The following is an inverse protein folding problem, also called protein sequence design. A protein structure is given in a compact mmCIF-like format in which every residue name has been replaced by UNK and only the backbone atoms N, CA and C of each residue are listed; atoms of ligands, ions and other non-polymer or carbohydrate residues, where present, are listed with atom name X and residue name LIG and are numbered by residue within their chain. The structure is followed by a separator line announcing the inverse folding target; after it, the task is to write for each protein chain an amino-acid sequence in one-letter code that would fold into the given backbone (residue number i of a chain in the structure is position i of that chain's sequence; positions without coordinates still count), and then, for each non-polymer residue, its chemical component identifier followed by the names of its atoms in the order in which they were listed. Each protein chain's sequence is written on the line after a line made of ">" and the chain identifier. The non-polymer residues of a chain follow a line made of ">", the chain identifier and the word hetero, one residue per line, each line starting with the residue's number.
data_IF_559181535573
#
_entry.id   IF_559181535573
#
_cell.length_a   1.000
_cell.length_b   1.000
_cell.length_c   1.000
_cell.angle_alpha   90.00
_cell.angle_beta   90.00
_cell.angle_gamma   90.00
#
_symmetry.space_group_name_H-M   'P 1'
#
loop_
_entity.id
_entity.type
_entity.pdbx_description
1 polymer ?
#
# COMPACT_ATOMS: atom_id res chain seq x y z
N UNK A 1 0.88 -14.74 -10.38
CA UNK A 1 1.84 -14.30 -9.87
C UNK A 1 2.21 -14.70 -8.33
N UNK A 2 1.14 -14.61 -7.42
CA UNK A 2 1.72 -14.81 -6.42
C UNK A 2 2.82 -16.72 -6.12
N UNK A 3 1.86 -17.02 -6.88
CA UNK A 3 2.77 -19.08 -6.83
C UNK A 3 3.71 -19.11 -7.58
N UNK A 4 3.65 -17.98 -8.76
CA UNK A 4 4.83 -17.99 -9.59
C UNK A 4 5.99 -17.24 -8.48
N UNK A 5 6.01 -16.41 -7.80
CA UNK A 5 7.23 -15.89 -6.51
C UNK A 5 7.64 -16.58 -5.68
N UNK A 6 6.26 -17.63 -5.08
CA UNK A 6 6.46 -18.82 -4.05
C UNK A 6 7.36 -19.56 -4.38
N UNK A 7 7.31 -20.54 -5.87
CA UNK A 7 8.02 -21.50 -6.26
C UNK A 7 9.15 -20.69 -6.66
N UNK A 8 9.55 -20.01 -7.26
CA UNK A 8 11.02 -19.37 -7.27
C UNK A 8 11.64 -19.19 -6.00
N UNK A 9 11.12 -18.57 -4.99
CA UNK A 9 11.77 -18.31 -3.34
C UNK A 9 11.88 -19.33 -2.92
N UNK A 10 10.82 -20.27 -2.94
CA UNK A 10 11.37 -22.02 -2.85
C UNK A 10 12.74 -22.57 -3.31
N UNK A 11 12.92 -22.60 -4.44
CA UNK A 11 13.97 -22.86 -5.34
C UNK A 11 15.11 -22.11 -5.01
N UNK A 12 15.16 -20.34 -4.93
CA UNK A 12 16.51 -20.02 -4.34
C UNK A 12 16.80 -20.70 -3.10
N UNK A 13 16.02 -20.80 -2.69
CA UNK A 13 16.33 -20.95 -0.70
C UNK A 13 16.62 -22.43 -0.75
N UNK A 14 16.37 -23.49 -1.56
CA UNK A 14 16.84 -24.62 -1.84
C UNK A 14 17.94 -24.65 -2.15
N UNK A 15 18.69 -23.74 -3.46
CA UNK A 15 19.63 -23.28 -3.76
C UNK A 15 20.79 -22.75 -3.14
N UNK A 16 20.01 -22.08 -1.71
CA UNK A 16 21.04 -21.34 -0.76
C UNK A 16 21.63 -22.28 0.28
N UNK A 17 20.96 -22.83 0.99
CA UNK A 17 20.89 -23.97 1.90
C UNK A 17 21.95 -25.19 1.32
N UNK A 18 21.65 -25.56 -0.09
CA UNK A 18 22.72 -26.30 -1.18
C UNK A 18 23.92 -25.89 -1.11
N UNK A 19 23.98 -24.66 -1.30
CA UNK A 19 24.96 -23.79 -1.57
C UNK A 19 25.92 -24.04 -0.16
N UNK A 20 25.73 -23.40 0.71
CA UNK A 20 26.67 -23.40 2.17
C UNK A 20 27.19 -24.69 2.49
N UNK A 21 26.04 -26.14 2.54
CA UNK A 21 26.59 -26.98 2.49
C UNK A 21 27.42 -27.93 1.77
N UNK A 22 26.91 -27.44 0.80
CA UNK A 22 28.32 -28.09 -0.30
C UNK A 22 29.51 -27.25 -0.63
N UNK A 23 29.48 -26.05 0.27
CA UNK A 23 30.74 -25.40 0.17
C UNK A 23 31.11 -24.37 1.38
N UNK A 24 31.44 -25.67 2.65
CA UNK A 24 31.39 -25.10 3.54
C UNK A 24 33.20 -24.33 3.96
N UNK A 25 33.88 -23.81 2.78
CA UNK A 25 35.00 -23.51 2.72
C UNK A 25 34.74 -22.44 3.67
N UNK A 26 35.82 -22.04 4.47
CA UNK A 26 35.92 -20.47 5.08
C UNK A 26 36.07 -19.27 4.28
N UNK A 27 35.46 -17.91 4.28
CA UNK A 27 35.20 -17.06 3.42
C UNK A 27 36.15 -16.02 4.45
N UNK A 28 36.92 -15.00 3.83
CA UNK A 28 37.15 -14.04 4.60
C UNK A 28 36.15 -12.71 3.66
N UNK A 29 35.16 -12.15 4.65
CA UNK A 29 34.64 -10.94 3.98
C UNK A 29 35.45 -9.49 4.23
N UNK A 30 35.88 -8.82 2.83
CA UNK A 30 36.40 -7.46 2.79
C UNK A 30 35.88 -6.34 2.67
N UNK A 31 35.31 -5.20 3.78
CA UNK A 31 34.63 -4.27 3.27
C UNK A 31 35.25 -3.07 3.89
N UNK A 32 35.78 -2.23 2.33
CA UNK A 32 36.46 -1.10 2.99
C UNK A 32 37.67 -1.29 4.04
N UNK A 33 37.58 -1.20 4.66
CA UNK A 33 38.75 -1.00 6.05
C UNK A 33 38.41 -2.18 6.55
N UNK A 34 37.63 -2.94 6.68
CA UNK A 34 37.42 -3.98 7.49
C UNK A 34 37.63 -5.34 7.21
N UNK A 35 38.03 -6.56 7.51
CA UNK A 35 38.00 -7.51 7.27
C UNK A 35 37.89 -8.31 8.17
N UNK A 36 37.23 -9.60 8.04
CA UNK A 36 36.71 -10.62 9.08
C UNK A 36 37.92 -11.73 9.02
N UNK A 37 37.89 -12.52 10.10
CA UNK A 37 38.56 -13.53 10.01
C UNK A 37 38.11 -14.50 9.26
N UNK A 38 38.37 -15.84 8.83
CA UNK A 38 38.28 -16.98 8.14
C UNK A 38 36.58 -17.02 8.95
N UNK A 39 35.41 -17.25 8.26
CA UNK A 39 34.07 -17.51 8.87
C UNK A 39 33.59 -18.38 7.69
N UNK A 40 32.51 -19.28 8.13
CA UNK A 40 31.68 -20.21 7.19
C UNK A 40 30.54 -18.99 6.44
N UNK A 41 30.64 -19.65 4.91
CA UNK A 41 30.32 -18.91 3.96
C UNK A 41 28.37 -18.85 4.25
N UNK A 42 28.37 -20.10 4.81
CA UNK A 42 26.46 -20.57 5.27
C UNK A 42 26.25 -18.84 6.32
N UNK A 43 27.26 -19.26 7.36
CA UNK A 43 26.99 -18.06 8.41
C UNK A 43 26.85 -16.64 7.39
N UNK A 44 27.64 -16.55 6.43
CA UNK A 44 27.35 -15.10 5.73
C UNK A 44 26.37 -14.95 5.06
N UNK A 45 26.33 -16.36 4.46
CA UNK A 45 24.61 -16.13 3.65
C UNK A 45 23.82 -16.25 4.49
N UNK A 46 23.23 -16.55 5.48
CA UNK A 46 22.55 -16.41 6.58
C UNK A 46 22.60 -14.96 7.07
N UNK A 47 23.41 -14.59 7.23
CA UNK A 47 23.71 -12.69 7.69
C UNK A 47 22.86 -11.89 6.09
N UNK A 48 23.21 -12.21 5.18
CA UNK A 48 23.29 -11.24 4.11
C UNK A 48 21.53 -11.55 4.00
N UNK A 49 20.89 -12.52 3.93
CA UNK A 49 19.24 -12.81 3.63
C UNK A 49 18.85 -12.28 5.21
N UNK A 50 19.15 -12.15 6.06
CA UNK A 50 18.95 -11.35 7.13
C UNK A 50 18.79 -10.03 6.84
N UNK A 51 19.68 -9.53 6.87
CA UNK A 51 19.62 -8.22 6.55
C UNK A 51 19.40 -7.21 5.45
N UNK A 52 19.28 -8.00 4.22
CA UNK A 52 18.17 -8.14 2.65
C UNK A 52 16.56 -8.30 3.60
N UNK A 53 16.25 -8.77 3.72
CA UNK A 53 14.87 -8.84 4.37
C UNK A 53 14.89 -7.97 5.70
N UNK A 54 15.41 -7.32 6.36
CA UNK A 54 15.58 -6.56 7.31
C UNK A 54 15.62 -5.20 6.43
N UNK A 55 16.28 -4.98 5.47
CA UNK A 55 16.36 -4.04 4.45
C UNK A 55 14.89 -3.33 3.65
N UNK A 56 14.26 -4.67 3.16
CA UNK A 56 12.64 -4.87 2.43
C UNK A 56 12.01 -4.23 3.51
N UNK A 57 11.69 -4.65 4.70
CA UNK A 57 10.70 -4.60 5.83
C UNK A 57 10.72 -3.41 6.10
N UNK A 58 11.77 -2.57 6.51
CA UNK A 58 12.35 -1.10 6.72
C UNK A 58 11.54 0.09 5.65
N UNK A 59 12.35 -0.87 4.24
CA UNK A 59 11.55 0.10 2.98
C UNK A 59 10.15 0.15 3.19
N UNK A 60 9.74 -1.18 3.04
CA UNK A 60 8.07 -1.08 2.87
C UNK A 60 7.10 -0.74 4.28
N UNK A 61 7.76 -0.59 5.62
CA UNK A 61 7.25 -0.06 6.39
C UNK A 61 7.37 1.74 6.47
N UNK A 62 8.15 1.89 5.90
CA UNK A 62 8.23 4.04 5.41
C UNK A 62 6.97 3.85 4.51
N UNK A 63 6.96 2.72 3.58
CA UNK A 63 5.48 2.88 2.49
C UNK A 63 4.15 2.82 3.24
N UNK A 64 4.18 2.01 3.72
CA UNK A 64 3.31 1.75 4.74
C UNK A 64 2.20 2.69 5.63
N UNK A 65 3.54 3.45 6.32
CA UNK A 65 2.98 4.74 7.13
C UNK A 65 2.72 6.07 6.51
N UNK A 66 3.35 6.44 5.32
CA UNK A 66 2.88 6.99 4.13
C UNK A 66 1.03 7.13 3.37
N UNK A 67 1.22 5.46 3.22
CA UNK A 67 -0.36 5.25 3.24
C UNK A 67 -1.43 4.93 3.43
N UNK A 68 -1.14 4.94 5.11
CA UNK A 68 -2.03 4.99 5.94
C UNK A 68 -2.36 6.41 6.12
N UNK A 69 -1.53 7.22 6.30
CA UNK A 69 -1.93 8.72 6.55
C UNK A 69 -2.39 9.26 5.38
N UNK A 70 -2.59 8.81 4.29
CA UNK A 70 -2.66 8.92 3.08
C UNK A 70 -4.35 8.45 2.94
N UNK A 71 -4.75 7.30 3.40
CA UNK A 71 -5.82 6.57 3.64
C UNK A 71 -6.88 7.57 5.02
N UNK A 72 -6.60 7.68 5.51
CA UNK A 72 -6.69 8.72 6.90
C UNK A 72 -7.12 9.93 6.34
N UNK A 73 -6.63 10.39 5.12
CA UNK A 73 -7.09 12.13 4.79
C UNK A 73 -8.11 11.67 3.57
N UNK A 74 -7.54 11.25 2.99
CA UNK A 74 -8.82 10.26 1.94
C UNK A 74 -10.51 10.25 2.36
N UNK A 75 -10.24 9.49 4.05
CA UNK A 75 -11.25 9.21 4.65
C UNK A 75 -12.09 10.83 5.07
N UNK A 76 -11.36 11.44 5.83
CA UNK A 76 -12.02 12.65 5.96
C UNK A 76 -12.43 13.44 5.54
N UNK A 77 -12.05 13.44 4.01
CA UNK A 77 -12.22 14.30 2.88
C UNK A 77 -13.62 13.72 2.69
N UNK A 78 -13.57 11.81 2.28
CA UNK A 78 -14.89 11.75 1.65
C UNK A 78 -16.23 11.63 3.00
N UNK A 79 -15.67 11.67 4.29
CA UNK A 79 -17.06 12.05 4.87
C UNK A 79 -17.40 13.50 4.83
N UNK A 80 -16.09 14.79 4.67
CA UNK A 80 -17.03 15.82 4.49
C UNK A 80 -17.65 16.27 3.54
N UNK A 81 -17.57 15.32 2.34
CA UNK A 81 -17.79 15.53 1.23
C UNK A 81 -19.59 14.75 1.00
N UNK A 82 -19.53 13.97 1.91
CA UNK A 82 -20.71 13.40 2.42
C UNK A 82 -21.80 14.58 2.93
N UNK A 83 -21.14 14.86 4.26
CA UNK A 83 -21.82 15.80 4.88
C UNK A 83 -22.02 17.15 3.95
N UNK A 84 -21.24 17.63 3.18
CA UNK A 84 -21.71 18.65 2.51
C UNK A 84 -22.89 18.36 1.48
N UNK A 85 -22.71 16.90 0.32
CA UNK A 85 -24.44 16.73 -0.41
C UNK A 85 -25.45 16.56 0.85
N UNK A 86 -25.25 15.57 1.61
CA UNK A 86 -26.30 15.62 3.07
C UNK A 86 -26.93 17.54 3.27
N UNK A 87 -26.05 18.28 3.18
CA UNK A 87 -26.50 19.92 3.36
C UNK A 87 -27.04 20.34 2.15
N UNK A 88 -26.37 20.21 1.57
CA UNK A 88 -26.86 20.53 0.20
C UNK A 88 -28.25 19.93 -0.62
N UNK A 89 -28.16 19.15 -0.23
CA UNK A 89 -29.83 18.43 -0.60
C UNK A 89 -30.48 18.69 0.30
N UNK A 90 -30.61 18.74 1.50
CA UNK A 90 -31.24 19.08 2.34
C UNK A 90 -32.01 20.78 1.75
N UNK A 91 -31.09 21.86 1.31
CA UNK A 91 -30.78 22.89 1.25
C UNK A 91 -31.92 22.81 -0.16
N UNK A 92 -31.88 22.06 -1.25
CA UNK A 92 -32.58 21.85 -2.71
C UNK A 92 -34.36 21.89 -1.98
N UNK A 93 -34.14 20.85 -1.22
CA UNK A 93 -35.50 19.98 -1.05
C UNK A 93 -36.23 21.12 0.14
N UNK A 94 -35.69 21.98 0.79
CA UNK A 94 -36.43 23.08 1.83
C UNK A 94 -36.30 24.73 0.42
N UNK A 95 -35.85 24.58 -0.24
CA UNK A 95 -35.80 25.65 -1.62
C UNK A 95 -36.95 25.22 -2.96
N UNK A 96 -36.96 24.05 -2.91
CA UNK A 96 -38.30 23.15 -3.69
C UNK A 96 -39.45 23.39 -3.06
N UNK A 97 -39.23 23.13 -2.01
CA UNK A 97 -40.76 23.19 -1.10
C UNK A 97 -41.46 25.05 -1.12
N UNK A 98 -40.50 25.84 -0.75
CA UNK A 98 -40.50 26.94 -0.61
C UNK A 98 -40.60 27.61 -1.97
N UNK A 99 -40.56 27.19 -3.12
CA UNK A 99 -41.03 27.64 -4.72
C UNK A 99 -42.59 27.09 -4.20
N UNK A 100 -43.09 28.21 -4.86
CA UNK A 100 -44.71 27.67 -4.67
C UNK A 100 -44.62 26.85 -6.16
N UNK A 101 -45.35 26.36 -6.66
CA UNK A 101 -45.72 25.57 -7.86
C UNK A 101 -46.12 26.24 -9.14
N UNK A 102 -45.17 26.89 -9.72
CA UNK A 102 -45.17 27.86 -10.76
C UNK A 102 -46.03 27.12 -11.42
N UNK A 103 -47.55 27.27 -12.31
CA UNK A 103 -47.97 26.83 -12.55
C UNK A 103 -47.52 27.45 -14.24
N UNK A 104 -47.36 26.06 -15.03
CA UNK A 104 -46.76 25.86 -15.82
C UNK A 104 -47.53 26.95 -16.69
N UNK A 105 -47.14 27.81 -17.60
CA UNK A 105 -47.99 29.02 -18.56
C UNK A 105 -48.93 27.75 -19.51
N UNK A 106 -48.88 26.70 -19.14
CA UNK A 106 -50.00 25.77 -20.41
C UNK A 106 -51.18 25.92 -20.14
N UNK A 107 -51.75 26.26 -18.91
CA UNK A 107 -53.05 25.70 -18.60
C UNK A 107 -53.51 27.29 -18.84
N UNK A 108 -53.57 28.50 -19.18
CA UNK A 108 -53.87 29.66 -19.43
C UNK A 108 -54.68 29.95 -21.00
N UNK A 109 -54.68 28.72 -21.92
CA UNK A 109 -55.41 28.54 -23.26
C UNK A 109 -56.37 28.03 -23.59
N UNK A 110 -57.16 27.67 -22.17
CA UNK A 110 -58.41 26.97 -22.84
C UNK A 110 -59.90 27.67 -21.73
N UNK A 111 -60.22 28.40 -22.10
CA UNK A 111 -61.65 29.20 -21.40
C UNK A 111 -62.46 29.64 -22.84
N UNK A 112 -63.22 29.43 -23.76
CA UNK A 112 -64.60 30.02 -23.54
C UNK A 112 -65.56 29.73 -22.69
#
# INVERSE_FOLDING_TARGET
>A
MRVLIFVLMTILSVMLVLFGVQNPQPVVVRFLTFTSGPISLSLVMILAVIAGAALVGLLMGYSGVRSSLRTRRLSKQQAALEQRIAALEQENTQLRARLPKQESPADRRHTP
#
